data_IF_318416153747
#
_entry.id   IF_318416153747
#
_cell.length_a   1.000
_cell.length_b   1.000
_cell.length_c   1.000
_cell.angle_alpha   90.00
_cell.angle_beta   90.00
_cell.angle_gamma   90.00
#
_symmetry.space_group_name_H-M   'P 1'
#
loop_
_entity.id
_entity.type
_entity.pdbx_description
1 polymer ?
#
# COMPACT_ATOMS: atom_id res chain seq x y z
N UNK A 1 -5.33 -23.78 -7.34
CA UNK A 1 -4.21 -23.62 -8.47
C UNK A 1 -3.20 -25.10 -8.43
N UNK A 2 -3.24 -25.98 -7.25
CA UNK A 2 -2.10 -27.14 -7.02
C UNK A 2 -2.33 -28.11 -8.00
N UNK A 3 -3.73 -28.35 -8.03
CA UNK A 3 -3.85 -29.76 -8.66
C UNK A 3 -3.76 -30.21 -10.13
N UNK A 4 -4.67 -28.75 -10.59
CA UNK A 4 -4.14 -29.13 -12.50
C UNK A 4 -2.69 -29.00 -13.14
N UNK A 5 -1.64 -28.94 -11.92
CA UNK A 5 -0.33 -28.88 -12.39
C UNK A 5 0.36 -30.11 -12.65
N UNK A 6 0.06 -30.86 -11.32
CA UNK A 6 0.30 -32.28 -10.66
C UNK A 6 -0.74 -33.12 -12.08
N UNK A 7 -1.55 -33.06 -12.53
CA UNK A 7 -2.43 -33.77 -12.97
C UNK A 7 -1.60 -33.32 -14.60
N UNK A 8 -1.43 -32.87 -15.13
CA UNK A 8 -0.89 -32.48 -16.67
C UNK A 8 0.57 -32.79 -16.40
N UNK A 9 1.40 -32.59 -15.61
CA UNK A 9 2.64 -33.40 -15.36
C UNK A 9 2.63 -34.78 -15.35
N UNK A 10 1.45 -36.02 -14.66
CA UNK A 10 1.43 -37.06 -14.92
C UNK A 10 0.99 -37.36 -16.17
N UNK A 11 -0.23 -36.61 -16.98
CA UNK A 11 -0.77 -36.78 -18.11
C UNK A 11 0.79 -36.57 -19.25
N UNK A 12 1.42 -35.37 -18.94
CA UNK A 12 2.85 -35.40 -20.11
C UNK A 12 3.85 -36.93 -19.72
N UNK A 13 3.99 -36.75 -18.60
CA UNK A 13 4.88 -37.93 -18.34
C UNK A 13 4.55 -39.41 -19.05
N UNK A 14 3.02 -39.55 -18.88
CA UNK A 14 2.41 -40.78 -19.91
C UNK A 14 1.83 -40.50 -21.39
N UNK A 15 2.20 -39.33 -21.86
CA UNK A 15 2.08 -39.17 -23.38
C UNK A 15 3.51 -39.03 -23.98
N UNK A 16 4.40 -38.73 -23.76
CA UNK A 16 5.67 -38.56 -24.07
C UNK A 16 6.62 -39.52 -24.35
N UNK A 17 7.08 -40.11 -23.68
CA UNK A 17 7.93 -40.95 -23.00
C UNK A 17 8.69 -42.21 -22.73
N UNK A 18 7.70 -43.33 -23.10
CA UNK A 18 7.90 -44.77 -22.30
C UNK A 18 8.41 -45.55 -23.54
N UNK A 19 8.84 -45.14 -24.55
CA UNK A 19 9.39 -46.14 -26.16
C UNK A 19 10.53 -45.45 -27.06
N UNK A 20 11.05 -43.93 -26.84
CA UNK A 20 12.12 -43.99 -27.46
C UNK A 20 13.09 -42.78 -26.65
N UNK A 21 14.27 -43.46 -26.99
CA UNK A 21 15.00 -43.15 -25.67
C UNK A 21 16.24 -41.52 -26.72
N UNK A 22 15.00 -40.40 -26.53
CA UNK A 22 15.57 -39.33 -26.81
C UNK A 22 15.52 -38.93 -25.13
N UNK A 23 16.58 -38.36 -25.09
CA UNK A 23 17.57 -37.20 -24.39
C UNK A 23 16.70 -35.64 -24.84
N UNK A 24 15.64 -35.32 -24.08
CA UNK A 24 15.01 -34.40 -23.83
C UNK A 24 16.05 -33.27 -23.00
N UNK A 25 16.47 -32.06 -23.67
CA UNK A 25 17.07 -31.35 -23.28
C UNK A 25 16.02 -30.80 -22.24
N UNK A 26 16.21 -30.96 -20.74
CA UNK A 26 15.32 -30.31 -19.58
C UNK A 26 14.99 -28.85 -20.12
N UNK A 27 13.71 -28.15 -20.24
CA UNK A 27 13.76 -26.52 -20.58
C UNK A 27 14.57 -25.87 -19.40
N UNK A 28 15.82 -25.40 -20.09
CA UNK A 28 16.77 -24.41 -18.99
C UNK A 28 15.79 -23.29 -18.51
N UNK A 29 14.77 -22.72 -18.91
CA UNK A 29 14.64 -21.17 -19.30
C UNK A 29 12.99 -21.57 -18.83
N UNK A 30 12.49 -22.24 -17.66
CA UNK A 30 10.62 -22.07 -17.16
C UNK A 30 11.42 -20.11 -17.04
N UNK A 31 10.31 -19.51 -17.76
CA UNK A 31 10.11 -18.10 -17.28
C UNK A 31 9.47 -18.15 -15.91
N UNK A 32 10.82 -17.32 -15.00
CA UNK A 32 9.97 -17.03 -13.70
C UNK A 32 8.86 -15.80 -13.85
N UNK A 33 7.42 -16.78 -13.79
CA UNK A 33 6.35 -15.96 -13.75
C UNK A 33 6.82 -14.33 -12.78
N UNK A 34 7.30 -13.43 -13.61
CA UNK A 34 7.35 -12.59 -12.09
C UNK A 34 5.87 -12.22 -12.11
N UNK A 35 5.42 -11.97 -10.35
CA UNK A 35 4.48 -11.39 -9.88
C UNK A 35 3.73 -10.06 -10.19
N UNK A 36 3.32 -10.10 -11.06
CA UNK A 36 2.64 -8.62 -11.80
C UNK A 36 2.33 -7.57 -10.69
N UNK A 37 1.41 -8.27 -9.82
CA UNK A 37 0.43 -7.85 -8.69
C UNK A 37 1.13 -7.44 -7.50
N UNK A 38 2.35 -8.22 -7.18
CA UNK A 38 3.27 -7.72 -6.15
C UNK A 38 4.31 -6.84 -6.65
N UNK A 39 5.07 -6.52 -7.95
CA UNK A 39 5.49 -5.46 -8.49
C UNK A 39 4.48 -4.38 -8.84
N UNK A 40 3.49 -4.35 -8.58
CA UNK A 40 2.31 -3.63 -8.52
C UNK A 40 1.86 -2.85 -7.48
N UNK A 41 2.14 -3.61 -6.21
CA UNK A 41 1.71 -3.36 -4.65
C UNK A 41 2.88 -2.59 -4.53
N UNK A 42 4.07 -3.09 -4.85
CA UNK A 42 5.64 -2.11 -4.02
C UNK A 42 6.00 -1.16 -4.95
N UNK A 43 5.05 -0.72 -6.30
CA UNK A 43 5.37 0.80 -6.67
C UNK A 43 4.29 1.64 -6.14
N UNK A 44 3.22 1.10 -5.69
CA UNK A 44 2.18 1.73 -4.80
C UNK A 44 2.44 2.10 -3.65
N UNK A 45 2.72 1.02 -3.19
CA UNK A 45 3.37 1.31 -1.48
C UNK A 45 4.13 2.59 -1.26
N UNK A 46 5.61 2.34 -2.24
CA UNK A 46 6.69 3.11 -2.61
C UNK A 46 5.86 4.91 -2.91
N UNK A 47 4.53 5.24 -3.86
CA UNK A 47 4.05 6.55 -4.27
C UNK A 47 3.43 7.11 -2.93
N UNK A 48 2.79 5.83 -1.78
CA UNK A 48 2.25 6.33 -0.99
C UNK A 48 2.83 7.06 0.28
N UNK A 49 3.85 6.36 0.50
CA UNK A 49 5.53 6.39 1.69
C UNK A 49 5.57 7.69 0.54
N UNK A 50 6.13 8.31 -0.55
CA UNK A 50 6.13 9.26 -0.65
C UNK A 50 5.19 10.48 -0.59
N UNK A 51 4.07 10.40 -0.74
CA UNK A 51 3.00 11.11 -0.95
C UNK A 51 2.56 11.69 0.42
N UNK A 52 2.71 10.78 1.66
CA UNK A 52 3.07 10.88 3.35
C UNK A 52 4.00 11.39 3.56
N UNK A 53 5.09 11.02 3.60
CA UNK A 53 6.33 11.89 3.73
C UNK A 53 6.26 13.54 3.16
N UNK A 54 5.72 13.80 1.65
CA UNK A 54 5.50 15.18 1.37
C UNK A 54 4.33 15.82 2.33
N UNK A 55 3.54 15.33 2.58
CA UNK A 55 2.48 15.66 3.42
C UNK A 55 3.14 16.39 4.82
N UNK A 56 3.78 15.31 5.50
CA UNK A 56 4.47 15.66 6.52
C UNK A 56 5.32 16.95 6.46
N UNK A 57 6.58 17.07 5.25
CA UNK A 57 7.10 18.17 4.85
C UNK A 57 6.33 19.08 4.40
N UNK A 58 5.20 19.35 4.02
CA UNK A 58 4.35 20.26 3.39
C UNK A 58 3.77 20.80 5.23
N UNK A 59 3.05 20.08 6.15
CA UNK A 59 3.14 20.21 7.47
C UNK A 59 3.96 21.08 8.08
N UNK A 60 5.05 20.73 8.11
CA UNK A 60 6.12 21.41 9.25
C UNK A 60 6.82 22.61 8.05
N UNK A 61 6.76 22.55 6.78
CA UNK A 61 6.86 23.98 6.08
C UNK A 61 6.11 25.01 6.55
N UNK A 62 4.94 24.38 6.41
CA UNK A 62 3.42 25.77 6.62
C UNK A 62 2.81 25.71 8.25
N UNK A 63 3.62 25.23 9.25
CA UNK A 63 3.57 25.48 10.61
C UNK A 63 3.72 27.16 10.99
N UNK A 64 4.49 27.79 10.54
CA UNK A 64 4.90 28.86 10.58
C UNK A 64 3.76 30.13 10.58
N UNK A 65 2.64 29.62 8.93
CA UNK A 65 1.45 30.17 8.28
C UNK A 65 0.29 29.93 9.09
N UNK A 66 0.13 28.72 9.89
CA UNK A 66 -0.92 28.08 10.50
C UNK A 66 -0.78 28.43 11.75
N UNK A 67 -2.18 28.87 12.66
CA UNK A 67 -1.98 28.72 13.99
C UNK A 67 -1.22 27.88 14.85
N UNK A 68 -0.89 28.04 15.99
CA UNK A 68 -0.16 27.19 16.78
C UNK A 68 -0.77 26.19 17.51
N UNK A 69 -2.40 26.34 17.36
CA UNK A 69 -3.13 25.33 17.55
C UNK A 69 -4.08 25.12 16.41
N UNK A 70 -4.35 23.80 15.95
CA UNK A 70 -5.74 24.02 15.00
C UNK A 70 -6.42 22.18 15.73
N UNK A 71 -7.84 22.81 15.43
CA UNK A 71 -9.08 21.50 15.29
C UNK A 71 -8.91 20.33 14.68
N UNK A 72 -8.21 19.06 15.48
CA UNK A 72 -7.94 17.99 14.45
C UNK A 72 -8.58 17.12 15.13
N UNK A 73 -9.86 16.92 16.27
CA UNK A 73 -10.42 16.44 16.71
C UNK A 73 -11.95 16.79 17.15
N UNK A 74 -12.06 17.20 15.80
CA UNK A 74 -13.37 17.55 15.36
C UNK A 74 -14.82 16.22 15.93
N UNK A 75 -14.60 15.05 16.70
CA UNK A 75 -15.53 14.83 17.26
C UNK A 75 -15.65 15.01 18.82
N UNK A 76 -14.87 15.56 19.11
CA UNK A 76 -14.72 16.28 20.47
C UNK A 76 -15.93 17.58 20.53
N UNK A 77 -16.36 18.08 21.66
CA UNK A 77 -17.23 18.91 22.26
C UNK A 77 -16.62 20.27 21.22
N UNK A 78 -17.73 21.12 20.84
CA UNK A 78 -16.61 22.21 20.61
C UNK A 78 -16.11 23.24 21.38
N UNK A 79 -14.55 24.14 21.27
CA UNK A 79 -14.16 24.92 22.14
C UNK A 79 -12.46 24.44 22.04
N UNK A 80 -12.19 24.42 23.34
CA UNK A 80 -10.00 23.89 23.56
C UNK A 80 -10.27 22.52 23.73
N UNK A 81 -11.06 21.73 23.71
CA UNK A 81 -10.67 19.97 23.66
C UNK A 81 -10.42 19.79 22.66
N UNK A 82 -11.16 20.52 21.17
CA UNK A 82 -10.92 19.85 20.07
C UNK A 82 -9.69 20.80 19.60
N UNK A 83 -8.99 21.41 19.93
CA UNK A 83 -7.20 22.00 20.24
C UNK A 83 -6.64 21.41 19.95
N UNK A 84 -5.96 21.20 18.90
CA UNK A 84 -3.83 20.59 19.23
C UNK A 84 -3.57 21.12 18.29
N UNK A 85 -1.86 21.23 19.07
CA UNK A 85 -0.71 21.75 17.96
C UNK A 85 -0.62 21.34 16.96
N UNK A 86 -0.52 22.40 16.47
CA UNK A 86 -0.66 22.07 14.97
C UNK A 86 0.74 21.19 13.97
N UNK A 87 1.97 20.61 14.99
CA UNK A 87 2.38 19.44 14.87
C UNK A 87 1.92 18.08 14.82
N UNK A 88 0.72 17.97 15.21
CA UNK A 88 -0.07 17.31 15.10
C UNK A 88 -0.59 16.85 14.08
N UNK A 89 -0.78 17.62 13.60
CA UNK A 89 -1.88 17.97 12.05
C UNK A 89 -0.93 16.67 11.16
N UNK A 90 0.48 16.20 11.65
CA UNK A 90 1.28 15.24 10.50
C UNK A 90 0.58 14.23 11.19
N UNK A 91 -0.11 13.98 12.18
CA UNK A 91 -0.70 12.32 12.38
C UNK A 91 -1.74 11.55 11.78
N UNK A 92 -2.30 12.21 10.88
CA UNK A 92 -2.81 11.27 9.69
C UNK A 92 -1.81 10.54 8.45
N UNK A 93 -0.53 11.49 8.66
CA UNK A 93 0.35 10.74 7.33
C UNK A 93 0.93 10.18 8.42
N UNK A 94 1.43 10.17 9.41
CA UNK A 94 2.44 9.00 10.31
C UNK A 94 1.67 7.99 9.94
N UNK A 95 0.54 8.11 10.84
CA UNK A 95 -0.96 6.80 10.85
C UNK A 95 -0.61 5.85 9.46
N UNK A 96 -0.80 6.92 8.48
CA UNK A 96 -1.20 6.61 7.06
C UNK A 96 0.25 5.55 6.80
N UNK A 97 1.34 6.25 7.13
CA UNK A 97 2.67 5.45 6.62
C UNK A 97 2.97 3.99 7.68
N UNK A 98 2.49 4.28 9.08
CA UNK A 98 2.74 2.94 10.05
C UNK A 98 1.94 1.87 9.20
N UNK A 99 0.15 2.10 9.19
CA UNK A 99 -0.65 1.02 8.54
C UNK A 99 0.02 0.43 7.24
N UNK A 100 0.68 0.85 5.98
CA UNK A 100 1.34 0.96 4.74
C UNK A 100 2.32 -0.50 5.40
N UNK A 101 3.05 0.07 5.94
CA UNK A 101 3.96 -0.55 6.31
C UNK A 101 3.50 -2.23 6.89
N UNK A 102 2.87 -2.45 8.13
CA UNK A 102 1.74 -3.62 7.72
C UNK A 102 1.28 -3.80 7.08
N UNK A 103 0.62 -3.54 5.96
CA UNK A 103 -0.04 -3.83 4.61
C UNK A 103 0.69 -3.91 4.08
N UNK A 104 2.26 -3.80 3.47
CA UNK A 104 3.01 -4.39 3.17
C UNK A 104 3.73 -5.75 3.46
N UNK A 105 4.24 -5.87 5.03
CA UNK A 105 4.44 -7.02 5.59
C UNK A 105 3.24 -7.93 5.33
N UNK A 106 2.09 -7.76 5.25
CA UNK A 106 0.45 -8.53 5.07
C UNK A 106 0.63 -9.04 3.89
N UNK A 107 0.88 -8.23 3.06
CA UNK A 107 1.31 -8.65 1.59
C UNK A 107 2.41 -9.49 1.37
N UNK A 108 2.95 -9.65 1.77
CA UNK A 108 4.25 -10.79 1.43
C UNK A 108 4.00 -12.36 1.68
N UNK A 109 2.71 -12.14 2.55
CA UNK A 109 2.08 -13.53 3.15
C UNK A 109 0.64 -13.89 2.16
N UNK A 110 0.58 -12.67 1.69
CA UNK A 110 -0.59 -12.97 0.79
C UNK A 110 -0.59 -13.68 -1.01
N UNK A 111 -1.06 -14.90 -1.08
CA UNK A 111 -0.51 -15.23 -2.25
C UNK A 111 -1.84 -15.05 -3.49
N UNK A 112 -3.01 -14.37 -2.78
CA UNK A 112 -4.40 -14.80 -3.41
C UNK A 112 -4.68 -13.07 -4.33
N UNK A 113 -4.43 -12.98 -5.51
CA UNK A 113 -4.87 -11.85 -6.58
C UNK A 113 -5.58 -10.84 -5.82
N UNK A 114 -7.29 -11.83 -5.36
CA UNK A 114 -7.96 -10.17 -5.08
C UNK A 114 -7.67 -10.14 -3.37
N UNK A 115 -7.30 -10.83 -2.67
CA UNK A 115 -6.29 -10.30 -1.20
C UNK A 115 -6.06 -9.28 -1.66
N UNK A 116 -4.56 -9.10 -2.19
CA UNK A 116 -3.86 -8.17 -2.46
C UNK A 116 -3.88 -6.95 -3.56
N UNK A 117 -5.13 -7.14 -4.04
CA UNK A 117 -6.00 -6.14 -4.41
C UNK A 117 -6.43 -5.40 -3.67
N UNK A 118 -6.98 -6.14 -2.69
CA UNK A 118 -7.73 -5.12 -1.49
C UNK A 118 -6.75 -4.34 -0.71
N UNK A 119 -5.50 -5.30 -0.20
CA UNK A 119 -4.39 -4.18 0.25
C UNK A 119 -3.93 -3.34 -0.12
N UNK A 120 -4.06 -3.16 -1.93
CA UNK A 120 -3.52 -1.83 -2.85
C UNK A 120 -4.50 -1.24 -2.40
N UNK A 121 -6.10 -1.51 -2.63
CA UNK A 121 -7.01 -0.01 -2.42
C UNK A 121 -7.32 -0.13 -1.20
N UNK A 122 -6.59 0.08 -0.05
CA UNK A 122 -6.46 0.28 1.12
C UNK A 122 -5.37 1.34 1.22
N UNK A 123 -4.24 1.19 0.40
CA UNK A 123 -3.28 1.97 0.65
C UNK A 123 -3.86 2.53 0.20
N UNK A 124 -4.12 3.32 -1.16
CA UNK A 124 -4.96 4.01 -1.95
C UNK A 124 -6.08 5.00 -0.72
N UNK A 125 -7.02 4.40 -0.10
CA UNK A 125 -7.84 5.14 0.60
C UNK A 125 -7.18 5.86 1.84
N UNK A 126 -6.73 5.08 2.59
CA UNK A 126 -5.82 5.93 3.61
C UNK A 126 -4.75 6.84 2.97
N UNK A 127 -4.10 6.61 1.78
CA UNK A 127 -3.54 8.32 1.86
C UNK A 127 -4.03 9.27 1.17
N UNK A 128 -5.70 8.66 0.70
CA UNK A 128 -6.57 10.10 0.41
C UNK A 128 -7.29 10.53 1.52
N UNK A 129 -7.41 9.37 2.47
CA UNK A 129 -7.70 10.33 3.30
C UNK A 129 -7.13 11.15 4.77
N UNK A 130 -5.72 10.98 4.32
CA UNK A 130 -4.94 11.67 5.14
C UNK A 130 -4.66 12.53 4.49
N UNK A 131 -4.74 12.71 3.27
CA UNK A 131 -4.31 14.14 2.02
C UNK A 131 -5.74 15.06 2.42
N UNK A 132 -7.27 14.48 2.41
CA UNK A 132 -8.07 15.22 2.84
C UNK A 132 -7.78 15.76 4.33
N UNK A 133 -7.66 14.95 5.06
CA UNK A 133 -7.48 15.72 6.52
C UNK A 133 -7.14 16.55 6.89
N UNK A 134 -5.60 16.61 6.39
CA UNK A 134 -4.77 17.32 6.18
C UNK A 134 -4.88 18.58 5.89
N UNK A 135 -5.74 18.75 3.89
CA UNK A 135 -6.01 19.88 3.67
C UNK A 135 -7.41 20.38 4.18
N UNK A 136 -8.21 19.50 4.59
CA UNK A 136 -9.74 20.45 5.15
C UNK A 136 -8.68 21.06 6.37
N UNK A 137 -7.86 20.74 7.35
CA UNK A 137 -7.33 21.58 8.25
C UNK A 137 -6.77 22.81 7.91
N UNK A 138 -5.99 22.58 7.10
CA UNK A 138 -5.27 23.55 6.00
C UNK A 138 -6.27 25.09 5.85
N UNK A 139 -7.22 24.25 4.99
CA UNK A 139 -7.99 25.19 4.46
C UNK A 139 -9.43 25.71 5.74
N UNK A 140 -9.44 25.09 6.61
CA UNK A 140 -10.08 25.60 7.18
C UNK A 140 -9.86 26.75 8.39
N UNK A 141 -8.32 26.41 8.44
CA UNK A 141 -7.59 27.75 9.65
C UNK A 141 -6.72 28.49 8.77
N UNK A 142 -6.08 27.67 8.01
CA UNK A 142 -4.99 28.62 7.06
C UNK A 142 -6.03 29.77 6.18
N UNK A 143 -5.43 30.98 6.60
CA UNK A 143 -5.76 31.72 6.49
C UNK A 143 -5.31 32.25 4.46
N UNK A 144 -5.61 31.63 4.00
CA UNK A 144 -5.03 31.51 2.43
C UNK A 144 -6.33 31.58 1.48
#
# INVERSE_FOLDING_TARGET
MTDRKATFLKQFKNLSFAKKGINLPLPNNIPIQKDKEMDTFKKIFLVVIFINLALIGAVVLLRKNLPPEVPLLYGMPEGETQLVKTIFLTLPAFLTIFFSIINFLISIFVKEKFARQILIYSLIFLSFFSLVSIAKIIFLVGNI
#
